data_IF_178238915325
#
_entry.id   IF_178238915325
#
_cell.length_a   1.000
_cell.length_b   1.000
_cell.length_c   1.000
_cell.angle_alpha   90.00
_cell.angle_beta   90.00
_cell.angle_gamma   90.00
#
_symmetry.space_group_name_H-M   'P 1'
#
loop_
_entity.id
_entity.type
_entity.pdbx_description
1 polymer ?
#
# COMPACT_ATOMS: atom_id res chain seq x y z
N UNK A 1 32.99 42.10 11.31
CA UNK A 1 33.36 40.93 11.59
C UNK A 1 31.80 40.39 11.06
N UNK A 2 31.25 40.43 10.66
CA UNK A 2 29.65 39.98 10.00
C UNK A 2 29.16 38.61 10.87
N UNK A 3 28.32 38.75 12.01
CA UNK A 3 27.35 37.96 12.99
C UNK A 3 26.52 37.76 13.14
N UNK A 4 25.98 37.39 11.20
CA UNK A 4 24.96 36.25 10.76
C UNK A 4 25.37 35.64 10.00
N UNK A 5 25.65 34.39 10.58
CA UNK A 5 25.93 32.94 10.63
C UNK A 5 24.07 32.58 9.67
N UNK A 6 23.81 32.92 8.52
CA UNK A 6 22.80 31.87 8.31
C UNK A 6 22.86 30.44 8.80
N UNK A 7 21.80 30.19 9.38
CA UNK A 7 21.75 28.75 9.95
C UNK A 7 21.24 27.80 8.61
N UNK A 8 21.84 26.79 7.91
CA UNK A 8 21.17 26.65 6.85
C UNK A 8 19.91 25.80 6.82
N UNK A 9 18.97 26.54 6.74
CA UNK A 9 17.56 26.00 6.65
C UNK A 9 17.94 24.10 6.28
N UNK A 10 17.32 23.61 7.08
CA UNK A 10 17.26 22.21 6.70
C UNK A 10 16.26 22.20 5.45
N UNK A 11 17.03 21.34 4.13
CA UNK A 11 15.93 21.14 3.58
C UNK A 11 14.63 20.52 3.62
N UNK A 12 13.40 21.52 3.34
CA UNK A 12 12.15 21.35 3.19
C UNK A 12 11.88 19.56 2.36
N UNK A 13 11.12 18.95 3.33
CA UNK A 13 11.00 17.43 2.75
C UNK A 13 10.25 17.77 1.27
N UNK A 14 10.79 16.89 0.23
CA UNK A 14 10.11 17.40 -1.12
C UNK A 14 8.80 16.65 -0.51
N UNK A 15 7.65 17.05 -1.28
CA UNK A 15 6.24 16.71 -1.50
C UNK A 15 5.39 16.28 -2.65
N UNK A 16 5.17 15.74 -2.97
CA UNK A 16 4.06 15.25 -3.80
C UNK A 16 3.00 14.23 -3.66
N UNK A 17 1.68 14.25 -4.55
CA UNK A 17 0.54 13.94 -4.47
C UNK A 17 0.74 12.75 -5.94
N UNK A 18 0.11 11.20 -5.68
CA UNK A 18 0.29 10.40 -7.05
C UNK A 18 -1.44 9.84 -6.57
N UNK A 19 -1.96 9.67 -7.74
CA UNK A 19 -3.44 9.25 -8.61
C UNK A 19 -4.04 10.06 -8.24
N UNK A 20 -5.45 10.01 -8.53
CA UNK A 20 -6.89 10.22 -8.29
C UNK A 20 -6.91 11.02 -7.04
N UNK A 21 -7.19 10.25 -6.06
CA UNK A 21 -7.30 10.61 -4.70
C UNK A 21 -6.57 11.33 -3.80
N UNK A 22 -5.44 11.82 -4.56
CA UNK A 22 -4.33 12.83 -4.23
C UNK A 22 -3.45 12.18 -2.74
N UNK A 23 -3.41 10.82 -2.97
CA UNK A 23 -2.62 10.45 -1.84
C UNK A 23 -0.95 10.96 -1.52
N UNK A 24 -0.72 11.36 -0.39
CA UNK A 24 0.34 12.31 -0.35
C UNK A 24 2.00 11.57 -0.30
N UNK A 25 2.95 11.58 -0.80
CA UNK A 25 4.60 11.25 -0.57
C UNK A 25 4.98 12.43 -0.21
N UNK A 26 6.12 12.11 0.41
CA UNK A 26 6.83 12.67 1.27
C UNK A 26 8.24 12.34 1.44
N UNK A 27 9.17 12.92 0.59
CA UNK A 27 10.92 12.15 0.64
C UNK A 27 11.55 12.87 1.92
N UNK A 28 12.54 12.37 2.78
CA UNK A 28 13.59 12.58 3.53
C UNK A 28 12.78 12.99 4.81
N UNK A 29 11.60 12.01 5.16
CA UNK A 29 10.97 12.19 6.52
C UNK A 29 11.94 11.25 7.43
N UNK A 30 11.43 11.18 8.71
CA UNK A 30 12.28 10.31 9.71
C UNK A 30 11.02 8.92 9.54
N UNK A 31 9.44 9.48 9.53
CA UNK A 31 8.83 8.81 9.61
C UNK A 31 8.37 8.16 8.43
N UNK A 32 9.28 7.54 7.62
CA UNK A 32 9.11 6.37 6.17
C UNK A 32 8.31 5.35 6.37
N UNK A 33 7.73 4.99 5.23
CA UNK A 33 6.83 4.02 4.44
C UNK A 33 5.55 3.83 4.91
N UNK A 34 4.67 2.99 4.37
CA UNK A 34 3.32 3.19 3.70
C UNK A 34 2.46 2.93 4.93
N UNK A 35 1.52 4.56 5.17
CA UNK A 35 0.31 4.16 6.51
C UNK A 35 -0.49 3.91 6.23
N UNK A 36 -0.83 3.05 4.56
CA UNK A 36 -1.86 2.83 3.67
C UNK A 36 -1.88 1.34 4.90
N UNK A 37 -0.62 0.63 4.89
CA UNK A 37 -0.83 -0.90 5.83
C UNK A 37 -1.61 -0.78 6.98
N UNK A 38 -1.02 0.12 7.90
CA UNK A 38 -1.83 0.43 9.14
C UNK A 38 -3.28 -0.08 8.65
N UNK A 39 -4.21 0.10 8.14
CA UNK A 39 -5.54 -0.28 7.54
C UNK A 39 -5.84 -1.66 7.36
N UNK A 40 -4.81 -2.14 6.69
CA UNK A 40 -4.68 -3.03 5.81
C UNK A 40 -4.26 -4.36 7.49
N UNK A 41 -3.88 -4.12 7.95
CA UNK A 41 -3.53 -5.00 9.39
C UNK A 41 -4.82 -4.85 10.44
N UNK A 42 -5.61 -3.98 10.33
CA UNK A 42 -6.54 -4.25 10.69
C UNK A 42 -7.88 -4.84 10.22
N UNK A 43 -7.88 -4.96 8.61
CA UNK A 43 -8.54 -6.11 8.26
C UNK A 43 -8.04 -7.65 8.29
N UNK A 44 -6.85 -7.56 7.97
CA UNK A 44 -6.25 -8.94 8.21
C UNK A 44 -6.23 -9.42 9.73
N UNK A 45 -6.53 -8.62 10.73
CA UNK A 45 -6.42 -9.01 12.71
C UNK A 45 -7.61 -9.61 12.47
N UNK A 46 -8.96 -8.80 11.87
CA UNK A 46 -10.49 -9.23 12.29
C UNK A 46 -10.58 -10.31 11.38
N UNK A 47 -10.24 -10.35 9.84
CA UNK A 47 -10.22 -11.87 9.19
C UNK A 47 -9.82 -13.10 9.58
N UNK A 48 -8.85 -12.75 10.34
CA UNK A 48 -7.50 -13.96 10.94
C UNK A 48 -8.89 -14.50 11.98
N UNK A 49 -9.25 -13.25 13.13
CA UNK A 49 -9.50 -14.19 14.29
C UNK A 49 -11.73 -13.94 14.19
N UNK A 50 -11.80 -13.78 12.95
CA UNK A 50 -13.49 -14.73 12.46
C UNK A 50 -13.64 -15.70 11.46
N UNK A 51 -12.33 -15.73 10.54
CA UNK A 51 -12.50 -16.96 9.64
C UNK A 51 -12.97 -18.53 9.92
N UNK A 52 -13.93 -18.73 9.40
CA UNK A 52 -14.12 -20.42 9.89
C UNK A 52 -15.20 -20.44 10.73
N UNK A 53 -15.54 -19.47 11.24
CA UNK A 53 -16.35 -19.26 12.44
C UNK A 53 -18.24 -20.00 12.27
N UNK A 54 -18.44 -20.00 10.64
CA UNK A 54 -19.81 -19.97 10.54
C UNK A 54 -19.98 -21.23 10.09
N UNK A 55 -21.37 -21.65 9.75
CA UNK A 55 -22.18 -22.79 9.56
C UNK A 55 -21.09 -23.86 8.52
N UNK A 56 -21.03 -24.90 8.74
CA UNK A 56 -20.14 -25.65 8.08
C UNK A 56 -18.99 -25.50 8.04
N UNK A 57 -17.79 -24.89 8.64
CA UNK A 57 -16.69 -24.30 8.51
C UNK A 57 -16.93 -23.45 7.07
N UNK A 58 -17.89 -22.60 6.80
CA UNK A 58 -17.73 -21.95 6.08
C UNK A 58 -17.23 -20.28 6.48
N UNK A 59 -16.76 -18.97 5.99
CA UNK A 59 -16.61 -17.63 6.29
C UNK A 59 -18.44 -17.27 6.57
N UNK A 60 -18.71 -16.74 7.50
CA UNK A 60 -20.01 -15.65 7.52
C UNK A 60 -20.05 -14.69 6.40
N UNK A 61 -21.31 -14.33 5.81
CA UNK A 61 -21.19 -13.20 4.92
C UNK A 61 -20.29 -11.87 5.49
N UNK A 62 -20.16 -11.43 6.82
CA UNK A 62 -19.49 -10.34 7.11
C UNK A 62 -17.79 -10.50 7.15
N UNK A 63 -17.53 -11.67 6.88
CA UNK A 63 -16.09 -12.46 6.61
C UNK A 63 -16.00 -11.89 5.49
N UNK A 64 -16.84 -12.41 4.75
CA UNK A 64 -16.30 -12.41 3.23
C UNK A 64 -16.54 -10.68 2.61
N UNK A 65 -17.50 -9.88 2.99
CA UNK A 65 -17.12 -9.08 2.48
C UNK A 65 -16.23 -8.25 3.00
N UNK A 66 -15.32 -8.54 4.17
CA UNK A 66 -14.35 -7.93 4.79
C UNK A 66 -12.75 -8.09 3.74
N UNK A 67 -13.19 -9.63 3.13
CA UNK A 67 -12.17 -10.13 2.19
C UNK A 67 -12.32 -9.35 0.95
N UNK A 68 -13.63 -9.27 0.89
CA UNK A 68 -13.41 -8.41 -0.52
C UNK A 68 -12.95 -6.78 -0.25
N UNK A 69 -13.26 -5.94 0.76
CA UNK A 69 -13.01 -4.83 0.68
C UNK A 69 -11.64 -4.74 1.81
N UNK A 70 -10.48 -6.22 1.82
CA UNK A 70 -9.26 -5.99 2.21
C UNK A 70 -8.70 -5.63 0.36
N UNK A 71 -9.13 -6.70 -0.33
CA UNK A 71 -9.09 -6.81 -2.18
C UNK A 71 -8.87 -5.43 -2.20
N UNK A 72 -9.97 -4.88 -2.31
CA UNK A 72 -10.05 -4.07 -3.01
C UNK A 72 -8.97 -2.54 -2.59
N UNK A 73 -8.79 -2.21 -0.97
CA UNK A 73 -8.03 -1.86 -0.01
C UNK A 73 -6.08 -1.81 -0.55
N UNK A 74 -6.02 -3.39 -0.83
CA UNK A 74 -4.59 -3.69 -1.17
C UNK A 74 -4.69 -3.28 -2.92
N UNK A 75 -5.37 -3.42 -3.75
CA UNK A 75 -5.26 -3.05 -5.06
C UNK A 75 -5.50 -1.70 -5.28
N UNK A 76 -6.35 -0.76 -4.23
CA UNK A 76 -5.82 0.71 -4.60
C UNK A 76 -4.39 1.07 -4.24
N UNK A 77 -4.01 0.21 -2.71
CA UNK A 77 -2.16 0.54 -2.32
C UNK A 77 -1.28 0.03 -3.52
N UNK A 78 -1.47 -1.02 -4.47
CA UNK A 78 -0.66 -1.29 -4.97
C UNK A 78 -0.59 -0.38 -5.95
N UNK A 79 -1.64 0.28 -6.70
CA UNK A 79 -2.10 1.50 -8.00
C UNK A 79 -1.30 2.76 -7.31
N UNK A 80 -1.34 3.07 -6.14
CA UNK A 80 -0.51 4.30 -5.52
C UNK A 80 0.83 3.93 -5.46
N UNK A 81 1.59 3.06 -4.73
CA UNK A 81 3.17 3.03 -4.92
C UNK A 81 3.52 3.10 -6.14
N UNK A 82 2.91 2.12 -7.49
CA UNK A 82 3.18 2.21 -8.33
C UNK A 82 3.09 3.84 -8.99
N UNK A 83 2.49 4.67 -9.11
CA UNK A 83 2.58 5.67 -9.25
C UNK A 83 3.36 7.00 -8.65
N UNK A 84 3.29 6.19 -7.65
CA UNK A 84 4.54 7.09 -6.62
C UNK A 84 6.36 6.18 -6.95
N UNK A 85 6.17 5.19 -7.51
CA UNK A 85 7.75 4.97 -7.98
C UNK A 85 7.82 5.48 -9.68
N UNK A 86 6.68 5.49 -10.31
CA UNK A 86 7.01 6.50 -11.75
C UNK A 86 7.38 7.87 -11.34
N UNK A 87 6.65 8.44 -10.12
CA UNK A 87 6.93 9.92 -9.89
C UNK A 87 8.47 10.00 -9.46
N UNK A 88 8.60 9.45 -8.86
CA UNK A 88 10.40 9.14 -8.11
C UNK A 88 11.02 8.69 -9.11
N UNK A 89 11.36 7.73 -10.08
CA UNK A 89 11.73 8.41 -11.42
C UNK A 89 11.97 9.23 -11.99
N UNK A 90 10.82 9.76 -12.45
CA UNK A 90 11.11 11.02 -13.48
C UNK A 90 11.37 12.15 -12.72
N UNK A 91 11.27 12.01 -11.38
CA UNK A 91 11.98 13.08 -10.65
C UNK A 91 13.29 13.42 -10.11
N UNK A 92 13.99 12.05 -10.53
CA UNK A 92 15.41 11.43 -10.37
C UNK A 92 15.66 10.84 -8.84
N UNK A 93 14.55 10.79 -8.27
CA UNK A 93 15.03 10.41 -6.76
C UNK A 93 15.09 9.06 -6.64
N UNK A 94 14.49 8.02 -7.64
CA UNK A 94 14.90 6.65 -7.70
C UNK A 94 15.80 6.03 -8.77
N UNK A 95 16.21 5.03 -9.53
CA UNK A 95 16.84 4.68 -10.24
C UNK A 95 15.92 3.55 -10.74
N UNK A 96 15.31 3.67 -11.83
CA UNK A 96 14.62 2.46 -13.00
C UNK A 96 14.99 0.86 -12.21
N UNK A 97 15.97 0.69 -12.35
CA UNK A 97 16.67 -0.28 -11.62
C UNK A 97 16.55 -0.79 -9.98
N UNK A 98 15.87 0.03 -9.45
CA UNK A 98 15.86 -0.20 -7.98
C UNK A 98 14.66 -0.20 -7.81
N UNK A 99 13.12 0.06 -8.74
CA UNK A 99 11.65 -0.33 -8.52
C UNK A 99 11.07 -1.58 -8.32
N UNK A 100 10.66 -1.83 -7.52
CA UNK A 100 10.63 -3.63 -7.29
C UNK A 100 9.42 -3.92 -8.49
N UNK A 101 9.16 -5.11 -9.14
CA UNK A 101 9.02 -5.69 -10.18
C UNK A 101 6.98 -5.90 -9.66
N UNK A 102 6.28 -4.83 -10.36
CA UNK A 102 5.11 -4.95 -10.29
C UNK A 102 4.42 -6.46 -10.20
N UNK A 103 3.68 -6.74 -8.77
CA UNK A 103 2.80 -8.33 -8.96
C UNK A 103 2.05 -8.38 -10.78
N UNK A 104 2.56 -9.18 -11.08
CA UNK A 104 1.51 -9.69 -11.92
C UNK A 104 -0.11 -9.59 -11.96
N UNK A 105 -0.50 -9.28 -13.26
CA UNK A 105 -1.94 -9.55 -12.56
C UNK A 105 -2.48 -10.72 -13.23
N UNK A 106 -3.40 -11.80 -12.01
CA UNK A 106 -3.73 -12.75 -11.88
C UNK A 106 -5.00 -13.14 -12.34
N UNK A 107 -5.34 -13.58 -13.38
CA UNK A 107 -6.79 -13.58 -14.19
C UNK A 107 -7.48 -14.65 -12.88
N UNK A 108 -8.61 -13.57 -12.48
CA UNK A 108 -9.71 -14.87 -11.51
C UNK A 108 -10.51 -15.25 -12.46
N UNK A 109 -10.69 -16.80 -12.14
CA UNK A 109 -11.81 -17.32 -13.32
C UNK A 109 -13.30 -16.66 -12.62
N UNK A 110 -14.21 -16.49 -13.89
CA UNK A 110 -15.04 -16.09 -13.60
C UNK A 110 -17.09 -16.92 -13.55
N UNK A 111 -15.73 -18.37 -13.44
CA UNK A 111 -16.74 -20.08 -13.93
C UNK A 111 -17.19 -20.57 -12.63
N UNK A 112 -17.23 -19.67 -11.34
CA UNK A 112 -16.77 -20.70 -10.22
C UNK A 112 -18.02 -19.84 -9.13
N UNK A 113 -18.07 -20.83 -8.01
CA UNK A 113 -19.33 -20.04 -7.01
C UNK A 113 -18.55 -19.31 -6.62
N UNK A 114 -19.75 -17.91 -6.11
CA UNK A 114 -19.19 -16.78 -5.26
C UNK A 114 -18.14 -16.86 -4.13
N UNK A 115 -18.52 -18.14 -3.60
CA UNK A 115 -17.83 -18.13 -1.96
C UNK A 115 -16.05 -18.25 -2.67
N UNK A 116 -15.76 -19.14 -3.78
CA UNK A 116 -14.45 -19.95 -3.83
C UNK A 116 -14.08 -18.62 -4.64
N UNK A 117 -15.01 -17.77 -5.55
CA UNK A 117 -14.63 -16.16 -6.34
C UNK A 117 -14.04 -15.47 -5.45
N UNK A 118 -14.71 -15.18 -3.78
CA UNK A 118 -13.96 -14.27 -2.46
C UNK A 118 -13.02 -14.88 -2.30
N UNK A 119 -12.98 -16.12 -2.30
CA UNK A 119 -11.07 -17.45 -1.51
C UNK A 119 -10.35 -16.19 -2.61
N UNK A 120 -10.52 -16.52 -4.12
CA UNK A 120 -9.40 -16.55 -4.74
C UNK A 120 -8.64 -14.93 -4.76
N UNK A 121 -10.14 -14.74 -4.68
CA UNK A 121 -9.90 -12.80 -4.42
C UNK A 121 -8.97 -12.19 -3.43
N UNK A 122 -9.37 -13.14 -2.42
CA UNK A 122 -8.70 -12.58 -0.77
C UNK A 122 -7.17 -13.22 -1.37
N UNK A 123 -7.10 -14.34 -1.42
CA UNK A 123 -5.66 -15.02 -1.83
C UNK A 123 -4.71 -14.25 -2.68
N UNK A 124 -5.19 -13.66 -4.13
CA UNK A 124 -4.64 -12.47 -4.57
C UNK A 124 -4.25 -11.68 -3.98
N UNK A 125 -4.86 -10.81 -3.14
CA UNK A 125 -4.83 -9.49 -2.54
C UNK A 125 -3.98 -10.18 -1.17
N UNK A 126 -3.78 -10.95 -0.55
CA UNK A 126 -2.68 -11.59 0.04
C UNK A 126 -1.41 -11.65 -0.01
N UNK A 127 -1.10 -11.80 -1.49
CA UNK A 127 0.23 -11.64 -2.42
C UNK A 127 0.38 -10.94 -2.70
N UNK A 128 -0.42 -9.60 -3.21
CA UNK A 128 0.09 -8.37 -3.53
C UNK A 128 0.09 -7.58 -2.08
N UNK A 129 -0.52 -8.03 -0.96
CA UNK A 129 -0.09 -7.09 0.00
C UNK A 129 1.57 -7.71 0.68
N UNK A 130 1.85 -8.98 0.01
CA UNK A 130 3.22 -9.57 0.55
C UNK A 130 4.42 -8.35 -0.30
N UNK A 131 3.71 -8.10 -1.05
CA UNK A 131 4.39 -7.49 -2.02
C UNK A 131 4.44 -6.07 -1.88
N UNK A 132 3.39 -5.36 -0.97
CA UNK A 132 3.67 -3.88 -0.38
C UNK A 132 4.38 -3.88 0.69
N UNK A 133 4.42 -4.78 1.27
CA UNK A 133 5.30 -5.39 2.45
C UNK A 133 7.01 -4.92 2.56
N UNK A 134 7.32 -5.57 1.18
CA UNK A 134 8.19 -5.62 0.91
C UNK A 134 8.60 -4.28 0.73
N UNK A 135 7.91 -3.27 -0.14
CA UNK A 135 7.74 -1.67 -0.67
C UNK A 135 8.06 -0.98 0.34
N UNK A 136 7.51 -0.93 1.74
CA UNK A 136 7.34 -1.09 2.92
C UNK A 136 8.33 -0.92 3.76
N UNK A 137 9.12 -1.87 3.45
CA UNK A 137 10.55 -1.51 4.19
C UNK A 137 11.58 -0.85 2.86
N UNK A 138 11.55 -0.97 1.85
CA UNK A 138 12.60 0.17 0.96
C UNK A 138 11.87 1.62 1.17
N UNK A 139 10.89 1.98 1.32
CA UNK A 139 9.91 3.06 1.93
C UNK A 139 10.55 3.52 3.08
N UNK A 140 11.32 2.99 4.36
CA UNK A 140 11.70 3.05 5.21
C UNK A 140 13.13 3.07 5.23
N UNK A 141 13.89 2.70 4.47
CA UNK A 141 15.49 2.75 4.49
C UNK A 141 15.37 4.05 3.57
N UNK A 142 14.22 4.61 2.42
CA UNK A 142 14.73 5.54 1.81
C UNK A 142 14.12 6.96 2.41
N UNK A 143 13.60 6.86 3.60
CA UNK A 143 13.15 8.08 4.12
C UNK A 143 11.50 8.53 3.68
N UNK A 144 11.03 7.58 3.01
CA UNK A 144 9.52 8.15 2.01
C UNK A 144 8.85 7.59 2.38
N UNK A 145 7.45 8.64 2.98
CA UNK A 145 6.22 8.42 3.43
C UNK A 145 5.29 8.83 2.36
N UNK A 146 4.94 7.12 2.64
CA UNK A 146 3.32 7.34 1.87
C UNK A 146 2.22 7.48 2.73
N UNK A 147 1.18 8.17 2.76
CA UNK A 147 -0.16 8.98 3.15
C UNK A 147 -1.47 8.60 2.80
N UNK A 148 -2.11 8.38 3.37
CA UNK A 148 -3.98 8.84 3.11
C UNK A 148 -3.88 10.45 2.64
N UNK A 149 -4.75 10.73 1.57
CA UNK A 149 -5.28 11.89 0.54
C UNK A 149 -5.84 13.10 2.06
N UNK A 150 -5.27 13.98 2.25
CA UNK A 150 -6.02 14.75 3.07
C UNK A 150 -7.18 15.72 2.73
N UNK A 151 -8.13 14.99 3.77
CA UNK A 151 -9.25 15.24 3.73
C UNK A 151 -9.61 17.02 4.05
#
# INVERSE_FOLDING_TARGET
MPLFGRRASEPKPLTFTVGVSDHRVIVGTAEGGCRILEDVDQYTDFIARKSGHGIGGRDTVGVLNAKLDYAELVDTMVSVLVLMFEELVERGLIDPGEVPQKPAPIAIRRDIATYEYIQEVYQRAERRCQWTRNIDAILRQRDIAVLWPQS
#
